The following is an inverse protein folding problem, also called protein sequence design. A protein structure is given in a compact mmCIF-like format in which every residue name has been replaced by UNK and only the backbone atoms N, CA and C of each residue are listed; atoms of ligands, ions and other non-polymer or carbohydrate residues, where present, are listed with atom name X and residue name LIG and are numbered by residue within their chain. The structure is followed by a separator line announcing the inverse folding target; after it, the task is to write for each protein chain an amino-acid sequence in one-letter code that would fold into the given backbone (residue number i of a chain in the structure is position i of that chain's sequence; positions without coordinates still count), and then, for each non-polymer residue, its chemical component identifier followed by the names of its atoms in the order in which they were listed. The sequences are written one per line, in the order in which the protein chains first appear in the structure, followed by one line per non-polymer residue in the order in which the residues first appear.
data_IF_607112974418
#
_entry.id   IF_607112974418
#
_cell.length_a   1.000
_cell.length_b   1.000
_cell.length_c   1.000
_cell.angle_alpha   90.00
_cell.angle_beta   90.00
_cell.angle_gamma   90.00
#
_symmetry.space_group_name_H-M   'P 1'
#
loop_
_entity.id
_entity.type
_entity.pdbx_description
1 polymer ?
#
# COMPACT_ATOMS: atom_id res chain seq x y z
N UNK A 1 24.75 -14.06 -0.94
CA UNK A 1 24.35 -13.89 0.35
C UNK A 1 23.24 -13.00 0.38
N UNK A 2 22.18 -13.02 0.00
CA UNK A 2 20.91 -11.55 0.37
C UNK A 2 20.17 -12.48 1.59
N UNK A 3 20.70 -11.28 2.81
CA UNK A 3 19.98 -11.93 4.11
C UNK A 3 18.13 -11.97 3.76
N UNK A 4 17.94 -12.65 4.07
CA UNK A 4 16.30 -12.19 4.29
C UNK A 4 15.75 -12.24 5.27
N UNK A 5 16.40 -10.84 5.56
CA UNK A 5 16.52 -10.37 6.49
C UNK A 5 15.04 -9.83 7.20
N UNK A 6 14.29 -10.67 6.97
CA UNK A 6 12.45 -10.72 7.41
C UNK A 6 11.84 -9.79 7.62
N UNK A 7 12.91 -8.07 7.27
CA UNK A 7 11.85 -6.70 7.44
C UNK A 7 11.81 -6.27 6.08
N UNK A 8 12.45 -6.38 4.98
CA UNK A 8 12.07 -6.27 3.73
C UNK A 8 10.23 -5.74 3.63
N UNK A 9 9.33 -6.48 3.80
CA UNK A 9 8.07 -6.11 4.02
C UNK A 9 7.91 -4.44 4.88
N UNK A 10 8.58 -4.72 6.03
CA UNK A 10 8.78 -3.33 6.65
C UNK A 10 8.70 -1.89 5.50
N UNK A 11 10.13 -1.91 5.23
CA UNK A 11 10.82 -0.86 4.55
C UNK A 11 9.87 -0.80 3.33
N UNK A 12 9.40 -1.77 2.75
CA UNK A 12 8.19 -1.64 1.21
C UNK A 12 6.65 -0.75 1.81
N UNK A 13 6.31 -1.11 3.01
CA UNK A 13 5.25 -0.93 3.26
C UNK A 13 5.08 0.80 4.32
N UNK A 14 6.51 0.95 4.84
CA UNK A 14 6.82 2.37 5.02
C UNK A 14 7.03 3.17 4.34
N UNK A 15 8.26 2.83 3.04
CA UNK A 15 7.99 3.15 1.61
C UNK A 15 6.66 4.11 0.78
N UNK A 16 5.92 3.34 0.98
CA UNK A 16 4.42 3.53 0.11
C UNK A 16 3.80 4.77 0.65
N UNK A 17 3.85 4.73 2.79
CA UNK A 17 3.50 5.67 3.08
C UNK A 17 4.79 7.12 3.05
N UNK A 18 5.42 6.61 2.87
CA UNK A 18 6.36 8.07 2.96
C UNK A 18 7.42 8.51 4.36
N UNK A 19 7.19 6.88 4.99
CA UNK A 19 7.63 6.94 6.32
C UNK A 19 8.90 6.23 6.85
N UNK A 20 9.69 5.26 5.16
CA UNK A 20 10.80 4.88 5.00
C UNK A 20 12.39 5.56 6.08
N UNK A 21 11.91 6.64 6.39
CA UNK A 21 12.76 7.27 7.40
C UNK A 21 12.53 6.85 8.85
N UNK A 22 11.78 6.55 9.32
CA UNK A 22 11.34 5.39 10.51
C UNK A 22 11.56 4.29 10.62
N UNK A 23 12.22 3.99 9.30
CA UNK A 23 12.63 1.85 9.34
C UNK A 23 13.56 1.54 10.15
N UNK A 24 14.68 2.43 10.77
CA UNK A 24 16.14 1.94 11.23
C UNK A 24 14.88 2.08 12.78
N UNK A 25 14.02 3.29 13.35
CA UNK A 25 13.63 3.05 14.05
C UNK A 25 12.29 2.45 14.66
N UNK A 26 12.08 1.86 13.51
CA UNK A 26 10.91 0.87 14.31
C UNK A 26 11.76 -0.48 14.24
N UNK A 27 12.84 -0.67 13.28
CA UNK A 27 13.35 -1.99 13.59
C UNK A 27 14.15 -2.11 14.54
N UNK A 28 14.84 -1.30 15.04
CA UNK A 28 15.80 -0.84 16.40
C UNK A 28 14.64 -1.10 17.52
N UNK A 29 14.39 0.23 17.83
CA UNK A 29 13.78 0.44 18.72
C UNK A 29 12.26 -0.10 19.38
N UNK A 30 11.80 -0.83 18.74
CA UNK A 30 10.04 -1.48 18.46
C UNK A 30 10.55 -2.78 18.04
N UNK A 31 11.73 -3.09 17.63
CA UNK A 31 11.97 -4.70 17.31
C UNK A 31 10.83 -5.27 16.43
N UNK A 32 10.37 -4.73 15.62
CA UNK A 32 9.18 -4.97 14.56
C UNK A 32 10.06 -5.64 13.68
N UNK A 33 9.49 -7.00 13.87
CA UNK A 33 10.47 -7.67 12.11
C UNK A 33 8.66 -8.68 11.51
N UNK A 34 8.01 -8.70 12.40
CA UNK A 34 7.00 -9.02 11.88
C UNK A 34 5.80 -8.20 11.67
N UNK A 35 4.81 -8.54 11.13
CA UNK A 35 3.47 -7.70 10.64
C UNK A 35 2.66 -7.92 12.19
N UNK A 36 2.32 -8.76 12.64
CA UNK A 36 2.16 -8.88 13.98
C UNK A 36 2.98 -8.37 15.18
N UNK A 37 3.83 -7.77 15.33
CA UNK A 37 4.73 -7.31 16.22
C UNK A 37 3.91 -6.10 16.33
N UNK A 38 3.51 -5.28 15.23
CA UNK A 38 3.04 -4.00 15.40
C UNK A 38 1.47 -4.22 16.43
N UNK A 39 0.49 -5.54 16.83
CA UNK A 39 -0.63 -5.21 17.26
C UNK A 39 -0.20 -5.11 18.87
N UNK A 40 1.61 -5.34 19.40
CA UNK A 40 1.57 -4.82 20.28
C UNK A 40 2.02 -3.37 20.15
N UNK A 41 2.36 -2.87 18.95
CA UNK A 41 2.75 -1.30 19.20
C UNK A 41 2.10 -0.29 19.53
N UNK A 42 2.08 0.69 21.05
CA UNK A 42 1.32 1.30 21.19
C UNK A 42 1.46 2.75 21.13
N UNK A 43 0.06 3.50 20.50
CA UNK A 43 0.66 5.03 19.97
C UNK A 43 1.56 5.95 21.07
N UNK A 44 1.98 5.51 21.82
CA UNK A 44 3.04 6.04 22.91
C UNK A 44 4.57 5.58 22.58
N UNK A 45 4.56 4.48 21.87
CA UNK A 45 5.97 3.74 21.51
C UNK A 45 6.46 4.21 19.69
N UNK A 46 5.48 4.82 19.36
CA UNK A 46 5.13 5.75 18.14
C UNK A 46 5.37 7.03 18.16
N UNK A 47 5.33 7.72 19.84
CA UNK A 47 5.01 9.21 19.73
C UNK A 47 6.99 9.06 19.87
N UNK A 48 7.62 8.20 20.77
CA UNK A 48 8.57 8.11 21.29
C UNK A 48 9.81 8.24 20.63
N UNK A 49 9.16 7.27 19.15
CA UNK A 49 10.44 7.37 18.13
C UNK A 49 10.10 8.45 17.24
N UNK A 50 9.21 9.73 17.47
CA UNK A 50 9.01 10.53 16.74
C UNK A 50 8.13 10.43 15.88
N UNK A 51 7.09 9.85 15.89
CA UNK A 51 6.12 9.14 14.78
C UNK A 51 4.95 9.94 15.21
N UNK A 52 4.22 11.08 14.46
CA UNK A 52 3.18 12.03 15.27
C UNK A 52 2.27 11.54 14.61
N UNK A 53 0.85 12.17 15.20
CA UNK A 53 -0.22 11.50 14.70
C UNK A 53 -0.60 11.38 13.66
N UNK A 54 -0.34 11.83 12.19
CA UNK A 54 -0.32 11.79 11.21
C UNK A 54 0.40 10.83 10.46
N UNK A 55 1.42 10.46 11.10
CA UNK A 55 2.38 9.08 10.55
C UNK A 55 1.70 7.91 11.35
N UNK A 56 1.00 7.94 12.45
CA UNK A 56 0.76 6.96 12.87
C UNK A 56 -0.49 6.27 12.25
N UNK A 57 -1.38 7.61 11.94
CA UNK A 57 -2.66 7.57 10.32
C UNK A 57 -2.45 6.58 9.90
N UNK A 58 -1.42 7.05 9.20
CA UNK A 58 -0.69 6.49 7.87
C UNK A 58 -0.60 4.92 8.13
N UNK A 59 0.37 4.82 8.67
CA UNK A 59 0.72 3.45 9.04
C UNK A 59 -0.11 2.54 9.68
N UNK A 60 -1.88 3.00 10.71
CA UNK A 60 -2.46 2.08 11.04
C UNK A 60 -3.38 1.78 9.24
N UNK A 61 -3.53 2.97 8.68
CA UNK A 61 -4.34 2.69 7.18
C UNK A 61 -3.71 1.66 6.44
N UNK A 62 -2.10 1.90 5.97
CA UNK A 62 -1.21 1.37 5.10
C UNK A 62 -1.65 -0.70 5.99
N UNK A 63 -1.26 -0.80 7.49
CA UNK A 63 -1.33 -2.20 8.13
C UNK A 63 -3.04 -2.64 7.83
N UNK A 64 -3.73 -1.73 7.80
CA UNK A 64 -4.81 -2.50 7.40
C UNK A 64 -5.33 -2.76 6.43
N UNK A 65 -4.76 -1.84 5.38
CA UNK A 65 -5.08 -2.51 3.61
C UNK A 65 -4.22 -3.26 3.22
N UNK A 66 -2.92 -3.73 3.99
CA UNK A 66 -2.32 -4.88 3.37
C UNK A 66 -3.18 -5.87 4.25
N UNK A 67 -3.90 -5.52 5.56
CA UNK A 67 -4.41 -7.32 5.76
C UNK A 67 -5.69 -7.39 5.15
N UNK A 68 -6.80 -6.53 4.92
CA UNK A 68 -7.56 -6.22 4.10
C UNK A 68 -7.72 -6.87 2.33
N UNK A 69 -6.66 -6.57 1.69
CA UNK A 69 -5.57 -6.96 0.57
C UNK A 69 -5.63 -9.01 0.40
N UNK A 70 -5.00 -9.05 1.18
CA UNK A 70 -5.65 -10.91 1.66
C UNK A 70 -6.99 -10.96 1.18
N UNK A 71 -7.93 -10.82 1.54
CA UNK A 71 -9.38 -10.83 2.01
C UNK A 71 -9.99 -10.05 0.91
N UNK A 72 -9.74 -9.32 0.05
CA UNK A 72 -10.24 -9.09 -1.32
C UNK A 72 -10.75 -10.04 -1.79
N UNK A 73 -11.54 -10.97 -2.50
CA UNK A 73 -11.55 -11.52 -3.73
C UNK A 73 -11.37 -10.55 -4.86
N UNK A 74 -10.37 -11.03 -6.12
CA UNK A 74 -10.22 -10.43 -7.41
C UNK A 74 -11.56 -9.76 -8.18
N UNK A 75 -12.26 -8.89 -7.29
CA UNK A 75 -13.68 -8.74 -8.50
C UNK A 75 -13.77 -6.91 -8.41
N UNK A 76 -12.49 -6.37 -8.89
CA UNK A 76 -12.23 -4.94 -9.59
C UNK A 76 -12.76 -5.36 -11.24
N UNK A 77 -13.26 -6.64 -11.91
CA UNK A 77 -13.50 -6.80 -13.33
C UNK A 77 -15.10 -7.09 -12.87
N UNK A 78 -15.88 -5.86 -12.51
CA UNK A 78 -16.77 -5.64 -13.28
C UNK A 78 -17.21 -4.06 -13.35
N UNK A 79 -17.54 -3.40 -13.92
CA UNK A 79 -17.48 -2.12 -14.55
C UNK A 79 -17.11 -1.42 -14.62
N UNK A 80 -16.27 -1.33 -16.10
CA UNK A 80 -16.39 -0.35 -17.06
C UNK A 80 -16.90 -1.39 -18.37
N UNK A 81 -18.43 -1.76 -19.34
CA UNK A 81 -18.58 -2.17 -19.93
C UNK A 81 -19.91 -1.51 -20.24
N UNK A 82 -20.01 -0.12 -21.01
CA UNK A 82 -21.10 0.62 -21.10
C UNK A 82 -20.82 1.65 -21.80
N UNK A 83 -20.38 1.23 -23.06
CA UNK A 83 -19.98 2.44 -24.23
C UNK A 83 -20.34 1.62 -25.47
N UNK A 84 -20.99 1.40 -25.93
CA UNK A 84 -21.63 0.76 -27.14
C UNK A 84 -21.89 2.07 -27.99
N UNK A 85 -20.93 2.15 -28.90
CA UNK A 85 -21.30 2.71 -30.12
C UNK A 85 -19.62 2.15 -31.15
N UNK A 86 -20.04 1.12 -32.14
CA UNK A 86 -19.57 0.96 -33.25
C UNK A 86 -20.99 1.40 -34.49
N UNK A 87 -20.61 2.85 -34.98
CA UNK A 87 -21.43 3.03 -36.15
C UNK A 87 -20.86 3.70 -37.37
N UNK A 88 -20.21 2.88 -37.88
CA UNK A 88 -20.15 3.07 -39.69
C UNK A 88 -19.50 4.43 -39.97
N UNK A 89 -18.15 3.79 -40.42
CA UNK A 89 -17.51 4.76 -41.69
C UNK A 89 -18.55 4.88 -43.07
N UNK A 90 -18.52 6.05 -43.55
CA UNK A 90 -18.77 5.93 -44.75
C UNK A 90 -17.56 7.50 -45.46
N UNK A 91 -16.73 6.58 -45.88
CA UNK A 91 -15.77 7.21 -47.05
C UNK A 91 -16.38 7.54 -48.03
N UNK A 92 -16.71 8.56 -48.38
CA UNK A 92 -17.13 9.18 -49.91
C UNK A 92 -16.39 10.43 -50.33
N UNK A 93 -15.76 10.19 -50.94
CA UNK A 93 -13.97 11.44 -51.34
C UNK A 93 -13.75 10.50 -52.59
N UNK A 94 -13.77 11.19 -54.30
CA UNK A 94 -13.11 11.31 -55.16
C UNK A 94 -12.51 10.19 -56.22
N UNK A 95 -13.96 10.03 -57.12
CA UNK A 95 -13.45 9.45 -58.35
C UNK A 95 -14.61 10.35 -59.47
N UNK A 96 -14.37 11.46 -60.17
CA UNK A 96 -14.21 11.54 -61.36
C UNK A 96 -13.44 13.34 -62.19
#
# INVERSE_FOLDING_TARGET
MAPDDGTEWLLQLLSEIQLEQFYLRIRDELHVTRPSHFDYVKPVDLDRIGLGRPGQRRLEEALKRRRGQSQRPKSWVYKVSAGTLPSKGHAWGGQV
#
